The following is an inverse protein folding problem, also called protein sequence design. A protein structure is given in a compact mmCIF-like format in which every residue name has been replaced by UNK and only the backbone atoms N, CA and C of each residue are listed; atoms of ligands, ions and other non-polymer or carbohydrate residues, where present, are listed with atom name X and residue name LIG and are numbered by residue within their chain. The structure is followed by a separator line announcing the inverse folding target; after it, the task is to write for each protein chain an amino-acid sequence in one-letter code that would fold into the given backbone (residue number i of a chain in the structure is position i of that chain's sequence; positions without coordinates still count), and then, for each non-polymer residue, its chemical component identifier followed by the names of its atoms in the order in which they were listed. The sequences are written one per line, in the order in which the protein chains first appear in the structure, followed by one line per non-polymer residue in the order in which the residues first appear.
data_IF_878934699601
#
_entry.id   IF_878934699601
#
_cell.length_a   1.000
_cell.length_b   1.000
_cell.length_c   1.000
_cell.angle_alpha   90.00
_cell.angle_beta   90.00
_cell.angle_gamma   90.00
#
_symmetry.space_group_name_H-M   'P 1'
#
loop_
_entity.id
_entity.type
_entity.pdbx_description
1 polymer ?
#
# COMPACT_ATOMS: atom_id res chain seq x y z
N UNK A 1 -15.97 14.39 7.66
CA UNK A 1 -15.17 13.34 8.15
C UNK A 1 -13.94 14.12 8.58
N UNK A 2 -13.03 13.23 9.59
CA UNK A 2 -12.07 13.30 9.69
C UNK A 2 -11.16 12.71 8.71
N UNK A 3 -9.91 12.84 8.05
CA UNK A 3 -9.38 12.73 7.11
C UNK A 3 -8.36 11.43 8.13
N UNK A 4 -8.22 10.01 7.65
CA UNK A 4 -7.79 8.62 8.38
C UNK A 4 -6.95 7.99 7.15
N UNK A 5 -5.88 7.61 7.56
CA UNK A 5 -4.93 7.29 7.23
C UNK A 5 -4.89 5.61 7.55
N UNK A 6 -4.80 4.83 7.41
CA UNK A 6 -4.37 3.36 7.53
C UNK A 6 -2.62 2.78 7.38
N UNK A 7 -1.85 2.83 8.14
CA UNK A 7 -0.31 1.91 7.97
C UNK A 7 -0.82 0.45 8.00
N UNK A 8 -1.32 -0.20 7.28
CA UNK A 8 -1.26 -1.88 7.63
C UNK A 8 -0.10 -3.00 7.27
N UNK A 9 1.04 -3.06 8.06
CA UNK A 9 2.34 -3.62 7.98
C UNK A 9 2.48 -4.65 8.73
N UNK A 10 3.11 -6.00 7.63
CA UNK A 10 3.56 -7.25 8.36
C UNK A 10 4.83 -6.79 8.93
N UNK A 11 5.14 -7.31 10.14
CA UNK A 11 6.12 -6.88 11.60
C UNK A 11 6.46 -7.86 12.47
N UNK A 12 7.76 -8.01 12.87
CA UNK A 12 7.65 -8.73 13.89
C UNK A 12 7.85 -7.96 15.42
N UNK A 13 7.88 -6.61 15.09
CA UNK A 13 8.33 -5.76 16.11
C UNK A 13 6.55 -5.85 16.96
N UNK A 14 6.45 -5.29 18.01
CA UNK A 14 5.78 -5.27 19.07
C UNK A 14 4.79 -4.17 19.22
N UNK A 15 3.94 -3.63 19.78
CA UNK A 15 3.49 -2.40 19.75
C UNK A 15 4.25 -1.61 20.59
N UNK A 16 4.75 -1.86 21.34
CA UNK A 16 5.95 -1.53 22.38
C UNK A 16 7.32 -0.38 21.69
N UNK A 17 7.73 -1.84 21.01
CA UNK A 17 8.77 -1.49 20.30
C UNK A 17 8.54 -0.72 18.88
N UNK A 18 7.03 -0.65 18.63
CA UNK A 18 6.96 0.48 17.27
C UNK A 18 7.15 2.15 18.36
N UNK A 19 5.65 1.83 19.23
CA UNK A 19 5.58 3.72 20.31
C UNK A 19 7.13 4.15 20.37
N UNK A 20 7.96 2.90 21.05
CA UNK A 20 9.28 3.19 21.49
C UNK A 20 9.68 3.87 20.26
N UNK A 21 9.94 3.44 18.88
CA UNK A 21 10.75 3.86 17.89
C UNK A 21 10.37 5.08 17.50
N UNK A 22 8.58 5.27 17.05
CA UNK A 22 8.32 6.47 16.11
C UNK A 22 8.56 7.70 17.34
N UNK A 23 8.03 7.53 19.18
CA UNK A 23 8.46 8.56 19.88
C UNK A 23 10.13 9.17 19.78
N UNK A 24 10.76 8.29 19.23
CA UNK A 24 12.31 9.79 18.96
C UNK A 24 12.19 9.92 18.03
N UNK A 25 10.74 10.39 17.04
CA UNK A 25 10.96 11.06 15.97
C UNK A 25 10.40 12.67 16.45
N UNK A 26 11.17 13.59 16.25
CA UNK A 26 11.07 14.96 17.11
C UNK A 26 10.35 15.14 16.56
N UNK A 27 9.43 16.02 17.31
CA UNK A 27 7.98 16.67 17.90
C UNK A 27 7.05 15.36 18.28
N UNK A 28 7.32 13.83 18.09
CA UNK A 28 6.46 13.19 18.60
C UNK A 28 6.27 13.19 20.17
N UNK A 29 5.22 12.65 21.00
CA UNK A 29 4.84 12.79 22.07
C UNK A 29 4.05 11.38 22.13
N UNK A 30 4.54 10.72 23.07
CA UNK A 30 3.67 9.68 23.54
C UNK A 30 2.75 10.12 24.73
N UNK A 31 1.27 9.81 24.03
CA UNK A 31 0.60 9.88 25.55
C UNK A 31 -0.24 8.13 26.14
N UNK A 32 -0.85 7.56 26.96
CA UNK A 32 -1.39 6.44 27.09
C UNK A 32 -1.03 5.74 26.54
N UNK A 33 -2.45 5.84 25.57
CA UNK A 33 -2.96 5.30 24.14
C UNK A 33 -2.55 5.62 22.93
N UNK A 34 -2.17 6.83 23.07
CA UNK A 34 -1.56 6.82 20.92
C UNK A 34 -0.31 8.06 21.23
N UNK A 35 -0.10 8.35 20.05
CA UNK A 35 1.13 9.36 19.86
C UNK A 35 0.58 10.30 19.24
N UNK A 36 1.06 11.71 19.83
CA UNK A 36 1.18 12.72 18.94
C UNK A 36 1.70 13.20 18.18
N UNK A 37 1.93 14.11 17.00
CA UNK A 37 2.49 15.05 16.44
C UNK A 37 2.10 16.09 15.99
N UNK A 38 2.63 17.05 15.67
CA UNK A 38 1.44 18.44 14.93
C UNK A 38 1.03 17.58 13.78
N UNK A 39 -0.37 18.19 13.65
CA UNK A 39 -1.52 18.19 12.79
C UNK A 39 -2.09 16.59 12.68
N UNK A 40 -1.38 15.72 13.80
CA UNK A 40 -1.75 14.20 13.72
C UNK A 40 -1.74 13.65 14.88
N UNK A 41 -3.46 12.68 14.80
CA UNK A 41 -2.91 11.34 16.37
C UNK A 41 -3.05 10.27 15.79
N UNK A 42 -1.65 9.55 16.46
CA UNK A 42 -1.73 8.03 15.74
C UNK A 42 -1.75 7.01 17.00
N UNK A 43 -2.89 6.29 16.57
CA UNK A 43 -3.01 4.61 17.21
C UNK A 43 -2.06 3.66 16.59
N UNK A 44 -1.79 3.02 17.63
CA UNK A 44 -0.98 1.92 17.25
C UNK A 44 -1.60 0.40 17.75
N UNK A 45 -2.05 -0.72 16.81
CA UNK A 45 -2.83 -1.37 17.04
C UNK A 45 -2.37 -3.31 16.40
N UNK A 46 -2.50 -3.93 16.97
CA UNK A 46 -2.43 -4.70 16.02
C UNK A 46 -4.30 -5.05 15.36
N UNK A 47 -3.67 -5.23 13.67
CA UNK A 47 -3.90 -5.61 12.56
C UNK A 47 -5.37 -6.45 13.14
N UNK A 48 -6.67 -5.98 13.11
CA UNK A 48 -7.85 -6.75 13.18
C UNK A 48 -8.59 -7.73 12.24
N UNK A 49 -9.39 -8.64 12.14
CA UNK A 49 -9.62 -9.60 11.00
C UNK A 49 -10.40 -9.47 10.09
N UNK A 50 -11.04 -7.45 10.07
CA UNK A 50 -11.15 -6.96 8.65
C UNK A 50 -9.78 -6.51 7.89
N UNK A 51 -9.07 -5.57 8.97
CA UNK A 51 -7.76 -5.49 8.31
C UNK A 51 -6.65 -6.46 7.76
N UNK A 52 -6.91 -7.69 8.21
CA UNK A 52 -6.20 -8.72 7.87
C UNK A 52 -7.19 -9.51 6.00
N UNK A 53 -8.36 -9.89 6.44
CA UNK A 53 -8.88 -10.41 5.58
C UNK A 53 -8.95 -9.42 4.25
N UNK A 54 -9.01 -7.82 4.23
CA UNK A 54 -8.93 -6.97 3.23
C UNK A 54 -7.46 -7.47 2.78
N UNK A 55 -6.35 -7.15 3.65
CA UNK A 55 -5.19 -6.74 3.03
C UNK A 55 -4.72 -8.56 2.41
N UNK A 56 -5.11 -9.50 2.60
CA UNK A 56 -4.89 -10.52 2.14
C UNK A 56 -5.50 -11.03 0.98
N UNK A 57 -6.59 -10.23 0.62
CA UNK A 57 -7.50 -10.84 -0.69
C UNK A 57 -6.81 -9.94 -1.77
N UNK A 58 -7.01 -8.85 -1.40
CA UNK A 58 -6.20 -7.42 -2.58
C UNK A 58 -4.53 -7.81 -2.50
N UNK A 59 -3.70 -7.70 -1.47
CA UNK A 59 -2.66 -7.50 -1.61
C UNK A 59 -1.80 -8.68 -1.28
N UNK A 60 -2.64 -9.56 -1.11
CA UNK A 60 -1.58 -11.60 -0.80
C UNK A 60 -0.63 -11.12 0.32
N UNK A 61 -0.90 -9.94 1.11
CA UNK A 61 0.06 -10.74 2.66
C UNK A 61 -0.86 -10.45 3.83
N UNK A 62 -0.02 -10.58 5.27
CA UNK A 62 -1.35 -10.56 6.16
C UNK A 62 -0.67 -9.61 7.66
N UNK A 63 -1.38 -8.68 7.41
CA UNK A 63 -0.47 -7.56 8.58
C UNK A 63 -0.78 -7.83 9.92
N UNK A 64 0.54 -7.62 10.68
CA UNK A 64 0.18 -7.69 12.27
C UNK A 64 0.24 -6.31 12.83
N UNK A 65 0.51 -5.57 12.05
CA UNK A 65 -0.09 -4.22 12.74
C UNK A 65 -0.81 -3.07 11.93
N UNK A 66 -1.30 -2.67 12.46
CA UNK A 66 -2.01 -0.99 11.90
C UNK A 66 -1.65 0.04 12.40
N UNK A 67 -1.68 0.91 11.84
CA UNK A 67 -1.39 2.38 12.37
C UNK A 67 -2.31 3.40 12.01
N UNK A 68 -3.54 3.65 12.34
CA UNK A 68 -4.14 4.51 12.75
C UNK A 68 -4.23 6.19 12.60
N UNK A 69 -3.79 6.67 11.32
CA UNK A 69 -3.52 8.49 11.65
C UNK A 69 -4.72 9.29 11.32
N UNK A 70 -5.16 9.65 12.49
CA UNK A 70 -6.35 10.95 12.69
C UNK A 70 -6.00 12.30 11.87
N UNK A 71 -5.94 12.95 11.03
CA UNK A 71 -5.79 14.34 11.04
C UNK A 71 -6.60 15.25 11.90
N UNK A 72 -5.97 16.06 12.79
CA UNK A 72 -6.74 17.34 13.16
C UNK A 72 -7.29 18.06 12.34
N UNK A 73 -8.75 18.68 12.16
CA UNK A 73 -9.21 19.48 10.92
C UNK A 73 -8.73 20.37 11.16
N UNK A 74 -8.08 21.39 12.26
CA UNK A 74 -7.91 22.45 12.57
C UNK A 74 -6.46 22.77 12.01
N UNK A 75 -5.65 21.79 12.13
CA UNK A 75 -4.04 21.83 12.03
C UNK A 75 -3.74 21.96 10.75
N UNK A 76 -2.31 22.65 10.16
CA UNK A 76 -2.02 22.92 8.94
C UNK A 76 -2.02 21.63 7.68
N UNK A 77 -2.57 21.69 7.00
CA UNK A 77 -2.57 20.35 6.00
C UNK A 77 -0.88 19.73 5.63
N UNK A 78 0.06 20.36 5.55
CA UNK A 78 1.44 19.82 5.01
C UNK A 78 2.07 19.44 6.53
N UNK A 79 1.95 20.32 7.48
CA UNK A 79 2.56 19.36 9.16
C UNK A 79 2.03 18.19 9.34
N UNK A 80 0.48 18.19 9.26
CA UNK A 80 0.21 16.39 9.42
C UNK A 80 0.86 15.49 8.35
N UNK A 81 0.69 16.06 6.99
CA UNK A 81 1.44 14.83 5.98
C UNK A 81 2.88 14.65 6.05
N UNK A 82 3.59 15.62 6.80
CA UNK A 82 4.84 15.37 6.72
C UNK A 82 4.77 14.74 7.79
N UNK A 83 4.63 14.52 9.15
CA UNK A 83 4.62 13.62 9.85
C UNK A 83 4.35 12.34 9.76
N UNK A 84 2.67 12.26 8.92
CA UNK A 84 2.14 10.76 8.59
C UNK A 84 3.37 10.35 7.74
N UNK A 85 4.13 10.78 7.01
CA UNK A 85 5.05 10.39 6.00
C UNK A 85 6.16 9.97 6.73
N UNK A 86 6.59 11.08 7.52
CA UNK A 86 7.74 10.44 8.40
C UNK A 86 7.72 9.09 9.06
N UNK A 87 6.32 9.22 9.94
CA UNK A 87 6.08 7.73 11.03
C UNK A 87 6.12 6.79 10.12
N UNK A 88 5.37 6.97 8.88
CA UNK A 88 5.54 6.03 8.00
C UNK A 88 7.12 5.13 6.82
N UNK A 89 7.55 5.99 6.86
CA UNK A 89 8.82 5.83 6.43
C UNK A 89 9.99 5.30 7.54
N UNK A 90 9.63 5.99 8.71
CA UNK A 90 10.74 5.11 10.00
C UNK A 90 10.60 3.81 10.15
N UNK A 91 8.79 3.32 9.84
CA UNK A 91 8.88 1.89 9.90
C UNK A 91 8.88 0.72 8.61
N UNK A 92 8.85 1.65 7.59
CA UNK A 92 9.40 0.86 6.36
C UNK A 92 10.67 0.58 6.17
N UNK A 93 11.50 1.71 6.73
CA UNK A 93 13.25 1.27 7.02
C UNK A 93 13.36 0.27 8.08
N UNK A 94 12.90 -0.11 9.11
CA UNK A 94 13.04 -0.53 9.99
C UNK A 94 12.55 -2.17 9.46
N UNK A 95 11.79 -2.16 8.92
CA UNK A 95 10.93 -3.60 8.05
C UNK A 95 11.65 -3.96 6.55
N UNK A 96 11.80 -5.40 6.61
CA UNK A 96 12.15 -6.11 5.17
C UNK A 96 10.73 -6.56 4.78
N UNK A 97 9.45 -6.34 5.69
CA UNK A 97 8.40 -6.79 5.62
C UNK A 97 7.28 -5.87 4.29
N UNK A 98 6.16 -6.27 3.74
CA UNK A 98 5.10 -5.76 3.15
C UNK A 98 4.09 -4.67 3.76
N UNK A 99 3.91 -3.90 3.19
CA UNK A 99 3.17 -3.20 3.58
C UNK A 99 2.15 -2.20 2.85
N UNK A 100 0.81 -1.73 3.20
CA UNK A 100 0.58 -0.53 2.47
C UNK A 100 0.01 0.48 2.87
N UNK A 101 -0.13 2.16 2.60
CA UNK A 101 -0.72 2.82 3.18
C UNK A 101 -1.99 3.13 2.78
N UNK A 102 -3.22 2.96 3.33
CA UNK A 102 -4.77 3.40 2.54
C UNK A 102 -5.32 4.59 3.34
N UNK A 103 -6.16 5.46 2.25
CA UNK A 103 -6.94 6.83 3.01
C UNK A 103 -8.27 6.43 2.63
N UNK A 104 -8.93 6.23 4.08
CA UNK A 104 -10.38 6.77 4.39
C UNK A 104 -11.06 5.42 3.68
N UNK A 105 -10.04 3.74 3.86
CA UNK A 105 -10.31 2.66 3.13
C UNK A 105 -10.62 2.66 1.91
N UNK A 106 -10.09 3.81 1.24
CA UNK A 106 -10.92 3.81 -0.27
C UNK A 106 -9.50 4.03 -1.29
N UNK A 107 -8.34 4.56 -1.04
CA UNK A 107 -7.40 4.84 -2.31
C UNK A 107 -6.28 4.05 -1.22
N UNK A 108 -5.32 3.14 -2.10
CA UNK A 108 -3.92 2.58 -1.47
C UNK A 108 -3.18 3.67 -2.25
N UNK A 109 -2.50 4.95 -0.73
CA UNK A 109 -1.52 5.91 -1.59
C UNK A 109 -0.40 5.36 -1.43
N UNK A 110 0.68 4.28 -0.87
CA UNK A 110 1.50 3.56 -1.09
C UNK A 110 1.57 2.31 -0.67
N UNK A 111 2.43 0.97 -1.20
CA UNK A 111 2.40 -0.18 -1.02
C UNK A 111 4.06 -0.59 -0.91
N UNK A 112 4.93 -1.04 0.24
CA UNK A 112 5.90 -1.77 0.13
C UNK A 112 5.82 -3.21 0.10
N UNK A 113 6.22 -4.14 -1.22
CA UNK A 113 6.64 -5.58 -1.47
C UNK A 113 8.37 -5.70 -1.26
N UNK A 114 8.42 -6.14 -0.02
CA UNK A 114 9.73 -6.60 0.43
C UNK A 114 10.50 -4.83 0.38
N UNK A 115 11.51 -4.71 -0.05
CA UNK A 115 12.53 -3.67 -0.53
C UNK A 115 12.03 -2.87 -1.43
N UNK A 116 10.66 -2.90 -2.48
CA UNK A 116 10.25 -2.35 -3.63
C UNK A 116 8.76 -1.02 -3.08
N UNK A 117 9.36 0.23 -3.26
CA UNK A 117 8.57 0.82 -2.86
C UNK A 117 7.61 1.61 -3.83
N UNK A 118 6.49 1.50 -3.84
CA UNK A 118 5.37 2.02 -4.83
C UNK A 118 4.43 3.11 -4.71
N UNK A 119 4.47 4.03 -5.04
CA UNK A 119 3.79 5.14 -5.08
C UNK A 119 2.92 5.24 -5.89
N UNK A 120 1.46 5.10 -5.47
CA UNK A 120 -0.04 5.55 -6.12
C UNK A 120 -0.08 6.44 -6.26
N UNK A 121 -0.44 7.06 -7.63
CA UNK A 121 -1.26 8.51 -8.62
C UNK A 121 -2.49 7.69 -9.33
N UNK A 122 -3.51 8.95 -7.97
CA UNK A 122 -4.76 9.19 -9.13
C UNK A 122 -5.01 10.12 -9.90
N UNK A 123 -6.05 10.22 -10.86
CA UNK A 123 -6.07 10.91 -11.91
C UNK A 123 -5.94 12.59 -11.22
N UNK A 124 -6.56 12.93 -9.82
CA UNK A 124 -6.64 14.04 -9.42
C UNK A 124 -5.72 14.95 -9.18
N UNK A 125 -4.45 13.98 -8.95
CA UNK A 125 -2.83 14.59 -8.35
C UNK A 125 -3.21 15.24 -7.38
N UNK A 126 -4.24 15.12 -6.22
CA UNK A 126 -4.26 15.62 -4.98
C UNK A 126 -3.22 15.24 -4.06
N UNK A 127 -3.01 13.90 -4.17
CA UNK A 127 -1.31 12.39 -3.98
C UNK A 127 -0.45 13.31 -3.69
N UNK A 128 0.06 13.76 -5.18
CA UNK A 128 1.26 13.42 -5.65
C UNK A 128 2.38 14.85 -4.60
N UNK A 129 2.02 16.02 -4.72
CA UNK A 129 3.17 16.82 -3.96
C UNK A 129 3.35 16.32 -2.98
N UNK A 130 2.97 16.11 -2.00
CA UNK A 130 3.31 15.28 -0.58
C UNK A 130 4.11 14.39 -0.60
N UNK A 131 3.37 13.23 -1.70
CA UNK A 131 3.77 11.77 -1.47
C UNK A 131 5.29 12.13 -2.55
N UNK A 132 5.31 12.86 -3.45
CA UNK A 132 6.77 12.54 -3.87
C UNK A 132 7.81 13.54 -3.42
N UNK A 133 7.22 14.56 -2.76
CA UNK A 133 8.22 15.61 -2.09
C UNK A 133 8.62 14.80 -0.72
N UNK A 134 8.35 14.38 0.03
CA UNK A 134 8.16 13.61 1.35
C UNK A 134 8.76 12.33 1.46
N UNK A 135 8.46 11.34 0.32
CA UNK A 135 8.89 10.21 0.37
C UNK A 135 10.54 9.97 -0.44
N UNK A 136 11.28 9.48 0.23
CA UNK A 136 12.58 9.24 -0.19
C UNK A 136 13.08 8.57 -1.34
N UNK A 137 13.72 8.71 -2.69
CA UNK A 137 14.01 7.23 -3.29
C UNK A 137 14.66 6.21 -2.64
N UNK A 138 14.76 4.89 -3.38
CA UNK A 138 14.23 4.66 -4.77
C UNK A 138 12.53 4.40 -4.31
N UNK A 139 11.88 4.44 -5.20
CA UNK A 139 10.20 4.02 -5.81
C UNK A 139 10.05 4.37 -7.21
N UNK A 140 9.15 3.20 -7.16
CA UNK A 140 8.52 2.86 -8.69
C UNK A 140 6.95 4.27 -8.06
N UNK A 141 6.24 4.58 -9.49
CA UNK A 141 5.16 4.98 -9.86
C UNK A 141 4.70 3.95 -10.03
N UNK A 142 3.45 3.86 -9.79
CA UNK A 142 2.03 2.75 -9.85
C UNK A 142 0.70 3.81 -10.22
N UNK A 143 -0.14 2.96 -11.41
CA UNK A 143 -1.37 4.18 -10.93
C UNK A 143 -2.81 3.29 -10.45
N UNK A 144 -3.60 4.22 -9.65
CA UNK A 144 -4.47 3.92 -8.32
C UNK A 144 -5.34 3.53 -9.37
N UNK A 145 -5.88 3.63 -10.49
CA UNK A 145 -6.65 2.78 -11.28
C UNK A 145 -6.72 2.11 -12.00
N UNK A 146 -7.60 0.81 -11.01
CA UNK A 146 -8.50 -0.11 -11.48
C UNK A 146 -8.71 0.79 -12.98
N UNK A 147 -8.15 0.70 -14.42
CA UNK A 147 -8.57 0.84 -15.42
C UNK A 147 -9.55 -0.63 -15.82
N UNK A 148 -10.46 -0.34 -16.05
CA UNK A 148 -11.58 -1.03 -17.20
C UNK A 148 -11.70 -0.49 -18.40
N UNK A 149 -10.60 -1.33 -18.80
CA UNK A 149 -10.30 -1.03 -20.44
C UNK A 149 -11.86 -2.15 -21.33
N UNK A 150 -12.63 -0.87 -21.66
CA UNK A 150 -13.69 -1.11 -22.19
C UNK A 150 -13.26 -1.38 -23.54
N UNK A 151 -13.80 -2.74 -24.42
CA UNK A 151 -13.64 -2.81 -25.78
C UNK A 151 -15.31 -3.65 -25.96
N UNK A 152 -15.72 -3.11 -27.76
CA UNK A 152 -17.05 -3.45 -27.79
C UNK A 152 -17.64 -4.77 -27.84
N UNK A 153 -16.83 -5.93 -27.12
CA UNK A 153 -17.56 -7.15 -27.38
C UNK A 153 -17.67 -7.93 -26.35
N UNK A 154 -17.33 -7.25 -24.91
CA UNK A 154 -18.39 -8.03 -23.28
C UNK A 154 -16.82 -9.02 -23.09
N UNK A 155 -15.76 -8.87 -23.49
CA UNK A 155 -14.64 -9.93 -22.89
C UNK A 155 -14.41 -9.82 -21.44
N UNK A 156 -13.65 -11.07 -20.46
CA UNK A 156 -13.87 -11.06 -19.59
C UNK A 156 -12.47 -10.05 -19.34
N UNK A 157 -12.32 -9.55 -18.65
CA UNK A 157 -11.08 -8.35 -17.34
C UNK A 157 -10.39 -8.87 -17.22
N UNK A 158 -8.80 -9.06 -16.88
CA UNK A 158 -7.83 -9.72 -16.05
C UNK A 158 -7.18 -8.35 -16.08
N UNK A 159 -7.03 -8.06 -14.47
CA UNK A 159 -5.89 -6.51 -13.88
C UNK A 159 -4.58 -7.38 -13.55
N UNK A 160 -3.32 -6.75 -14.04
CA UNK A 160 -2.24 -7.14 -13.94
C UNK A 160 -1.45 -6.29 -13.16
N UNK A 161 -0.21 -5.89 -12.37
CA UNK A 161 0.40 -5.18 -11.64
C UNK A 161 1.26 -4.88 -12.78
N UNK A 162 1.72 -3.08 -12.66
CA UNK A 162 2.63 -2.85 -14.12
C UNK A 162 4.43 -3.78 -14.17
N UNK A 163 4.61 -4.55 -13.06
CA UNK A 163 5.57 -5.00 -12.70
C UNK A 163 5.34 -6.42 -13.93
N UNK A 164 4.42 -7.30 -13.61
CA UNK A 164 3.77 -8.06 -13.93
C UNK A 164 3.57 -7.74 -15.78
N UNK A 165 2.41 -6.86 -15.68
CA UNK A 165 2.59 -6.41 -17.08
C UNK A 165 3.04 -6.08 -17.91
N UNK A 166 4.20 -5.51 -17.40
CA UNK A 166 5.74 -5.54 -18.17
C UNK A 166 6.65 -6.40 -18.64
N UNK A 167 6.38 -7.63 -17.41
CA UNK A 167 6.90 -9.13 -17.58
C UNK A 167 6.23 -9.53 -18.36
N UNK A 168 4.85 -9.44 -18.45
CA UNK A 168 4.17 -10.60 -19.57
C UNK A 168 4.35 -9.68 -21.16
N UNK A 169 4.86 -8.50 -21.20
CA UNK A 169 4.80 -7.43 -22.37
C UNK A 169 6.09 -8.34 -23.36
N UNK A 170 7.21 -8.15 -22.37
CA UNK A 170 8.50 -8.74 -22.65
C UNK A 170 8.53 -10.18 -23.33
N UNK A 171 7.91 -10.82 -22.50
CA UNK A 171 7.50 -12.76 -22.79
C UNK A 171 7.26 -12.06 -24.05
N UNK A 172 6.08 -11.54 -24.75
CA UNK A 172 4.56 -11.73 -25.58
C UNK A 172 5.83 -11.20 -26.90
N UNK A 173 6.81 -9.88 -26.91
CA UNK A 173 7.79 -9.62 -27.76
C UNK A 173 8.85 -10.99 -27.96
N UNK A 174 9.03 -11.37 -27.06
CA UNK A 174 10.35 -12.52 -27.06
C UNK A 174 9.29 -13.77 -27.63
N UNK A 175 8.38 -14.30 -27.37
CA UNK A 175 7.69 -15.40 -28.06
C UNK A 175 6.94 -15.02 -29.29
N UNK A 176 6.88 -13.93 -29.62
CA UNK A 176 6.27 -13.43 -30.92
C UNK A 176 4.62 -13.53 -30.84
N UNK A 177 4.01 -13.59 -29.81
CA UNK A 177 2.60 -14.07 -29.08
C UNK A 177 1.75 -12.79 -28.59
N UNK A 178 0.50 -12.91 -28.51
CA UNK A 178 -0.58 -11.86 -27.84
C UNK A 178 -0.34 -12.11 -26.37
N UNK A 179 -0.75 -11.24 -26.15
CA UNK A 179 -0.33 -10.83 -24.72
C UNK A 179 -1.74 -11.44 -24.04
N UNK A 180 -2.93 -11.72 -24.48
CA UNK A 180 -3.78 -12.30 -24.10
C UNK A 180 -3.49 -13.96 -24.52
N UNK A 181 -2.45 -14.60 -25.55
CA UNK A 181 -2.43 -15.99 -25.62
C UNK A 181 -1.53 -16.09 -23.53
N UNK A 182 -0.35 -15.69 -23.74
CA UNK A 182 0.49 -15.51 -22.46
C UNK A 182 -0.65 -15.63 -21.63
N UNK A 183 -1.63 -14.63 -20.85
CA UNK A 183 -2.44 -14.82 -19.83
C UNK A 183 -2.99 -16.03 -19.62
N UNK A 184 -3.81 -16.08 -21.02
CA UNK A 184 -4.70 -17.36 -20.74
C UNK A 184 -4.04 -18.70 -20.76
N UNK A 185 -2.99 -19.03 -21.56
CA UNK A 185 -2.41 -20.31 -21.13
C UNK A 185 -1.54 -20.24 -19.91
N UNK A 186 -0.98 -19.34 -19.16
CA UNK A 186 -0.59 -18.78 -18.02
C UNK A 186 -2.06 -19.32 -16.80
N UNK A 187 -3.22 -18.51 -16.68
CA UNK A 187 -4.28 -18.89 -15.95
C UNK A 187 -4.93 -20.10 -15.89
N UNK A 188 -4.46 -20.92 -17.36
CA UNK A 188 -5.14 -22.44 -17.87
C UNK A 188 -4.35 -23.41 -16.75
N UNK A 189 -3.00 -23.09 -16.38
CA UNK A 189 -1.84 -23.78 -16.03
C UNK A 189 -2.52 -23.88 -14.39
N UNK A 190 -2.91 -22.11 -13.72
CA UNK A 190 -3.24 -22.28 -12.48
C UNK A 190 -4.07 -22.96 -12.26
N UNK A 191 -5.64 -22.88 -13.20
CA UNK A 191 -6.38 -23.51 -13.02
C UNK A 191 -6.46 -25.16 -12.87
N UNK A 192 -5.44 -25.73 -13.54
CA UNK A 192 -5.16 -27.53 -13.42
C UNK A 192 -4.73 -27.63 -12.27
N UNK A 193 -3.92 -26.45 -11.57
CA UNK A 193 -2.86 -26.76 -10.96
C UNK A 193 -4.10 -26.78 -9.52
N UNK A 194 -4.87 -25.79 -9.20
CA UNK A 194 -6.07 -26.09 -8.32
C UNK A 194 -6.89 -27.04 -8.43
N UNK A 195 -7.51 -27.34 -9.61
CA UNK A 195 -8.45 -28.96 -9.88
C UNK A 195 -7.49 -30.00 -9.69
N UNK A 196 -6.18 -29.94 -9.35
CA UNK A 196 -5.65 -31.34 -9.24
C UNK A 196 -5.42 -31.32 -7.72
N UNK A 197 -5.60 -30.09 -6.91
CA UNK A 197 -5.48 -30.05 -5.64
C UNK A 197 -6.94 -30.87 -4.63
N UNK A 198 -7.72 -31.03 -5.32
CA UNK A 198 -9.02 -31.60 -5.07
C UNK A 198 -8.98 -33.04 -4.99
#
# INVERSE_FOLDING_TARGET
MALEYTLMIESSLKLTEVTNLLSHIQDFESQSDYLKAPGIIIYIDYADQEDKAFVKDYFHFTPSLSLCFVQDKFADFSDAHANLIKATMTLLKTSSSNAILDFNGDTVLLRKIKEQLFIYQDESDFWKPFLLDLVPPPYEIALTTQQEVTNDKGDRFIYLEPAVAKFIKEIAVFKKTSLDEIVNAWLKRDIELIESVK
#
